data_IF_172579339273
#
_entry.id   IF_172579339273
#
_cell.length_a   1.000
_cell.length_b   1.000
_cell.length_c   1.000
_cell.angle_alpha   90.00
_cell.angle_beta   90.00
_cell.angle_gamma   90.00
#
_symmetry.space_group_name_H-M   'P 1'
#
loop_
_entity.id
_entity.type
_entity.pdbx_description
1 polymer ?
#
# COMPACT_ATOMS: atom_id res chain seq x y z
N UNK A 1 2.14 -54.50 39.06
CA UNK A 1 2.37 -55.17 37.64
C UNK A 1 2.49 -53.81 36.27
N UNK A 2 3.70 -52.66 36.69
CA UNK A 2 5.32 -53.23 35.60
C UNK A 2 4.16 -52.45 34.42
N UNK A 3 5.16 -51.31 33.86
CA UNK A 3 6.48 -50.70 34.01
C UNK A 3 7.09 -50.11 32.88
N UNK A 4 7.72 -49.21 32.90
CA UNK A 4 8.72 -48.34 31.98
C UNK A 4 8.04 -47.76 30.59
N UNK A 5 8.82 -46.34 30.24
CA UNK A 5 9.38 -45.31 29.81
C UNK A 5 9.45 -45.97 28.09
N UNK A 6 9.32 -45.90 27.10
CA UNK A 6 10.01 -45.05 26.13
C UNK A 6 8.68 -44.47 24.81
N UNK A 7 9.54 -43.17 24.09
CA UNK A 7 8.82 -43.00 22.92
C UNK A 7 8.88 -43.56 21.70
N UNK A 8 7.84 -43.26 20.31
CA UNK A 8 8.60 -44.02 19.25
C UNK A 8 7.67 -42.99 18.18
N UNK A 9 8.47 -42.51 17.19
CA UNK A 9 8.44 -42.12 15.76
C UNK A 9 6.91 -41.90 15.39
N UNK A 10 6.57 -40.77 15.00
CA UNK A 10 5.56 -40.99 13.66
C UNK A 10 6.31 -41.07 12.64
N UNK A 11 5.41 -42.47 11.90
CA UNK A 11 5.84 -42.46 10.29
C UNK A 11 4.90 -41.78 9.57
N UNK A 12 4.99 -41.08 8.54
CA UNK A 12 3.79 -40.91 7.57
C UNK A 12 3.62 -41.73 7.05
N UNK A 13 2.77 -42.41 6.56
CA UNK A 13 2.66 -43.30 5.64
C UNK A 13 2.01 -42.63 4.16
N UNK A 14 2.81 -42.38 3.07
CA UNK A 14 2.02 -42.36 2.19
C UNK A 14 1.13 -43.33 1.34
N UNK A 15 -0.51 -42.56 1.83
CA UNK A 15 -1.18 -43.32 0.76
C UNK A 15 -1.20 -43.54 -1.10
N UNK A 16 -0.60 -44.17 -1.68
CA UNK A 16 -0.73 -44.25 -3.24
C UNK A 16 -1.91 -44.98 -3.29
N UNK A 17 -3.30 -44.81 -4.21
CA UNK A 17 -3.46 -46.24 -4.69
C UNK A 17 -3.00 -46.98 -5.43
N UNK A 18 -3.61 -48.27 -5.43
CA UNK A 18 -2.71 -49.36 -7.03
C UNK A 18 -2.92 -49.14 -7.94
N UNK A 19 -2.22 -48.95 -9.04
CA UNK A 19 -2.65 -48.43 -10.33
C UNK A 19 -2.57 -50.14 -10.98
N UNK A 20 -3.80 -50.59 -11.36
CA UNK A 20 -4.27 -51.32 -12.79
C UNK A 20 -2.99 -50.94 -14.30
N UNK A 21 -2.47 -52.18 -14.27
CA UNK A 21 -1.32 -51.50 -15.67
C UNK A 21 -2.19 -51.96 -16.72
N UNK A 22 -3.17 -51.24 -18.10
CA UNK A 22 -3.08 -51.19 -19.39
C UNK A 22 -2.12 -50.73 -20.33
N UNK A 23 -1.33 -51.92 -20.84
CA UNK A 23 -0.37 -51.33 -21.75
C UNK A 23 -0.77 -50.75 -23.01
N UNK A 24 -0.70 -49.34 -23.13
CA UNK A 24 -0.94 -48.73 -24.47
C UNK A 24 0.25 -47.47 -24.34
N UNK A 25 1.34 -48.17 -25.20
CA UNK A 25 2.33 -47.00 -25.84
C UNK A 25 2.17 -45.52 -25.66
N UNK A 26 2.35 -45.02 -24.70
CA UNK A 26 2.53 -43.38 -24.54
C UNK A 26 3.97 -43.32 -23.82
N UNK A 27 5.10 -43.10 -24.30
CA UNK A 27 6.43 -43.03 -23.24
C UNK A 27 6.14 -41.75 -22.29
N UNK A 28 6.01 -41.95 -21.20
CA UNK A 28 6.17 -41.33 -20.41
C UNK A 28 7.03 -40.37 -20.11
N UNK A 29 6.58 -38.96 -20.49
CA UNK A 29 7.54 -37.65 -20.58
C UNK A 29 8.14 -37.69 -19.32
N UNK A 30 8.92 -37.58 -18.94
CA UNK A 30 9.99 -37.66 -17.89
C UNK A 30 9.77 -36.49 -17.35
N UNK A 31 9.07 -36.32 -16.43
CA UNK A 31 8.95 -34.89 -15.40
C UNK A 31 10.23 -34.60 -14.89
N UNK A 32 10.98 -34.27 -14.95
CA UNK A 32 12.00 -33.78 -13.98
C UNK A 32 11.76 -34.05 -13.06
N UNK A 33 11.90 -34.51 -11.97
CA UNK A 33 11.65 -35.19 -10.56
C UNK A 33 12.32 -33.80 -9.46
N UNK A 34 12.03 -32.69 -10.02
CA UNK A 34 13.05 -31.73 -9.05
C UNK A 34 12.59 -32.04 -7.71
N UNK A 35 14.06 -32.18 -7.24
CA UNK A 35 13.94 -32.88 -5.16
C UNK A 35 13.02 -31.96 -4.33
N UNK A 36 11.85 -32.75 -3.65
CA UNK A 36 11.17 -32.00 -2.94
C UNK A 36 11.64 -30.42 -1.57
N UNK A 37 12.94 -30.52 -1.70
CA UNK A 37 13.58 -29.28 -1.09
C UNK A 37 13.30 -28.48 -2.41
N UNK A 38 13.62 -28.63 -3.65
CA UNK A 38 13.52 -27.67 -4.27
C UNK A 38 12.50 -26.86 -4.19
N UNK A 39 11.32 -27.93 -4.75
CA UNK A 39 9.52 -27.39 -5.15
C UNK A 39 9.35 -26.33 -3.69
N UNK A 40 9.67 -27.25 -2.39
CA UNK A 40 9.04 -26.22 -1.17
C UNK A 40 10.46 -25.02 -1.00
N UNK A 41 11.61 -24.94 -1.42
CA UNK A 41 12.78 -23.68 -1.49
C UNK A 41 11.66 -22.56 -2.33
N UNK A 42 11.15 -23.09 -3.80
CA UNK A 42 10.24 -22.52 -4.57
C UNK A 42 8.64 -21.36 -3.97
N UNK A 43 8.07 -22.61 -3.27
CA UNK A 43 6.97 -22.31 -2.91
C UNK A 43 7.07 -21.28 -1.99
N UNK A 44 8.65 -21.68 -0.37
CA UNK A 44 8.89 -20.10 0.04
C UNK A 44 8.94 -19.02 -0.55
N UNK A 45 9.68 -19.01 -1.35
CA UNK A 45 10.36 -18.07 -2.25
C UNK A 45 9.10 -17.30 -2.72
N UNK A 46 8.17 -18.08 -3.40
CA UNK A 46 6.98 -17.53 -4.16
C UNK A 46 6.15 -16.60 -3.52
N UNK A 47 6.20 -17.31 -2.33
CA UNK A 47 5.38 -16.95 -0.79
C UNK A 47 5.57 -15.64 -0.13
N UNK A 48 6.50 -15.21 -0.35
CA UNK A 48 7.27 -14.14 0.25
C UNK A 48 7.10 -12.97 -0.49
N UNK A 49 7.18 -13.16 -1.52
CA UNK A 49 6.61 -12.33 -2.64
C UNK A 49 5.41 -12.12 -3.00
N UNK A 50 4.20 -12.34 -2.03
CA UNK A 50 2.69 -12.33 -2.03
C UNK A 50 2.67 -11.73 -0.66
N UNK A 51 3.39 -10.63 -0.33
CA UNK A 51 3.38 -9.27 0.40
C UNK A 51 2.38 -8.44 0.18
N UNK A 52 1.15 -9.34 -0.01
CA UNK A 52 -0.01 -8.62 -0.51
C UNK A 52 -0.11 -6.77 0.77
N UNK A 53 0.21 -6.12 1.20
CA UNK A 53 -0.11 -4.90 1.93
C UNK A 53 -1.36 -5.29 2.69
N UNK A 54 -2.43 -5.52 3.54
CA UNK A 54 -3.43 -5.23 4.07
C UNK A 54 -3.48 -3.82 3.91
N UNK A 55 -4.57 -3.33 3.42
CA UNK A 55 -4.73 -1.88 3.57
C UNK A 55 -5.46 -1.65 4.98
N UNK A 56 -4.89 -0.70 5.49
CA UNK A 56 -4.83 -0.10 6.77
C UNK A 56 -5.15 1.24 6.93
N UNK A 57 -5.91 1.28 8.43
CA UNK A 57 -6.83 2.23 8.60
C UNK A 57 -6.19 3.37 9.98
N UNK A 58 -5.06 4.09 9.33
CA UNK A 58 -4.30 4.63 11.00
C UNK A 58 -5.68 5.61 11.56
N UNK A 59 -5.28 5.72 12.71
CA UNK A 59 -5.39 6.52 13.46
C UNK A 59 -4.80 8.21 13.68
N UNK A 60 -5.84 8.87 13.96
CA UNK A 60 -5.00 10.80 13.69
C UNK A 60 -3.62 10.91 14.40
N UNK A 61 -3.48 10.15 15.68
CA UNK A 61 -2.31 10.58 16.23
C UNK A 61 -0.92 9.51 15.69
N UNK A 62 -1.63 8.41 15.05
CA UNK A 62 -0.54 7.19 15.17
C UNK A 62 0.23 7.79 13.81
N UNK A 63 -0.74 8.72 12.52
CA UNK A 63 -0.42 9.25 11.20
C UNK A 63 0.39 10.62 11.31
N UNK A 64 -0.20 11.15 12.71
CA UNK A 64 0.91 12.21 12.68
C UNK A 64 2.22 11.95 13.09
N UNK A 65 2.58 11.10 14.35
CA UNK A 65 3.87 10.49 14.54
C UNK A 65 4.23 10.12 12.96
N UNK A 66 3.79 9.34 12.24
CA UNK A 66 4.27 8.62 10.86
C UNK A 66 4.88 10.07 10.10
N UNK A 67 4.59 10.52 10.01
CA UNK A 67 4.20 11.63 8.85
C UNK A 67 5.31 12.51 9.88
N UNK A 68 5.07 12.66 10.87
CA UNK A 68 6.28 13.86 11.80
C UNK A 68 7.70 12.73 11.03
N UNK A 69 7.85 11.56 11.65
CA UNK A 69 8.86 10.83 11.11
C UNK A 69 9.36 11.52 10.17
N UNK A 70 8.71 11.11 8.92
CA UNK A 70 9.19 11.55 7.45
C UNK A 70 9.74 13.34 7.32
N UNK A 71 9.28 13.96 8.07
CA UNK A 71 9.74 15.28 7.99
C UNK A 71 8.94 16.29 7.16
N UNK A 72 7.66 16.23 7.77
CA UNK A 72 6.32 17.07 7.01
C UNK A 72 5.78 18.23 7.58
N UNK A 73 6.56 18.09 9.02
CA UNK A 73 6.35 18.77 9.62
C UNK A 73 7.08 20.08 9.46
N UNK A 74 6.51 21.53 9.05
CA UNK A 74 6.90 22.65 8.17
C UNK A 74 7.20 22.19 6.96
N UNK A 75 7.31 20.91 6.07
CA UNK A 75 7.70 21.18 4.57
C UNK A 75 6.59 21.73 3.77
N UNK A 76 7.68 22.85 2.92
CA UNK A 76 6.99 23.75 2.37
C UNK A 76 6.22 24.84 2.89
N UNK A 77 6.39 25.19 4.20
CA UNK A 77 5.64 25.91 4.50
C UNK A 77 4.42 25.12 5.58
N UNK A 78 4.05 24.25 5.50
CA UNK A 78 2.62 23.45 5.65
C UNK A 78 2.75 22.76 7.07
N UNK A 79 2.28 22.99 8.33
CA UNK A 79 1.83 21.79 9.52
C UNK A 79 1.77 20.80 9.01
N UNK A 80 1.69 19.95 10.27
CA UNK A 80 1.66 18.74 10.81
C UNK A 80 -0.06 18.50 10.40
N UNK A 81 -0.47 19.54 11.01
CA UNK A 81 -2.01 20.12 10.82
C UNK A 81 -2.76 19.64 9.18
N UNK A 82 -2.25 20.44 8.81
CA UNK A 82 -2.73 20.25 6.92
C UNK A 82 -2.52 18.93 6.32
N UNK A 83 -1.42 18.37 6.59
CA UNK A 83 -1.12 16.46 5.90
C UNK A 83 -2.08 16.06 6.68
N UNK A 84 -2.63 15.87 7.79
CA UNK A 84 -3.39 15.37 8.57
C UNK A 84 -5.07 15.34 8.21
N UNK A 85 -5.45 16.94 8.26
CA UNK A 85 -6.40 17.15 7.63
C UNK A 85 -6.65 16.68 5.91
N UNK A 86 -5.98 16.66 5.19
CA UNK A 86 -5.77 16.29 3.76
C UNK A 86 -6.12 14.61 3.76
N UNK A 87 -4.52 14.15 4.69
CA UNK A 87 -5.54 12.54 4.72
C UNK A 87 -6.55 11.87 5.32
N UNK A 88 -7.46 13.21 5.84
CA UNK A 88 -8.95 12.79 6.69
C UNK A 88 -9.83 12.91 5.47
N UNK A 89 -9.62 14.43 4.83
CA UNK A 89 -11.03 14.16 3.82
C UNK A 89 -10.46 13.47 2.27
N UNK A 90 -9.26 13.35 2.45
CA UNK A 90 -8.93 12.41 0.82
C UNK A 90 -9.56 10.60 1.23
N UNK A 91 -9.05 10.69 2.66
CA UNK A 91 -9.43 9.09 2.50
C UNK A 91 -9.62 8.42 3.81
N UNK A 92 -10.44 9.24 4.79
CA UNK A 92 -10.57 8.91 6.03
C UNK A 92 -9.21 7.72 6.97
N UNK A 93 -8.35 8.57 6.13
CA UNK A 93 -6.68 7.60 6.77
C UNK A 93 -6.84 6.66 6.32
N UNK A 94 -7.57 5.78 5.27
CA UNK A 94 -7.25 4.39 5.19
C UNK A 94 -6.26 4.68 3.44
N UNK A 95 -5.42 3.50 3.64
CA UNK A 95 -4.01 3.36 3.03
C UNK A 95 -5.20 2.54 1.81
N UNK A 96 -6.37 1.79 1.69
CA UNK A 96 -6.38 1.11 0.72
C UNK A 96 -7.51 2.19 -0.07
N UNK A 97 -7.80 2.87 0.24
CA UNK A 97 -8.97 3.95 -0.09
C UNK A 97 -8.37 3.55 -1.77
N UNK A 98 -9.56 3.44 -3.13
CA UNK A 98 -9.56 4.13 -4.69
C UNK A 98 -10.61 4.30 -4.64
N UNK A 99 -10.85 5.21 -5.27
CA UNK A 99 -11.64 6.15 -6.36
C UNK A 99 -11.59 6.10 -7.33
N UNK A 100 -12.71 5.89 -8.15
CA UNK A 100 -12.82 5.79 -9.70
C UNK A 100 -13.46 7.26 -10.50
N UNK A 101 -12.72 8.08 -11.31
CA UNK A 101 -13.13 9.13 -11.91
C UNK A 101 -13.63 8.87 -12.84
N UNK A 102 -14.82 9.58 -13.78
CA UNK A 102 -15.32 9.48 -14.88
C UNK A 102 -14.87 9.49 -15.91
N UNK A 103 -13.42 10.18 -16.24
CA UNK A 103 -12.81 10.15 -17.20
C UNK A 103 -11.45 8.22 -17.41
N UNK A 104 -12.05 7.85 -16.11
CA UNK A 104 -11.15 6.76 -16.16
C UNK A 104 -9.89 6.50 -15.09
N UNK A 105 -9.78 7.70 -14.74
CA UNK A 105 -8.59 7.73 -13.94
C UNK A 105 -9.04 7.55 -12.34
N UNK A 106 -7.63 7.10 -12.37
CA UNK A 106 -8.04 6.37 -9.96
C UNK A 106 -7.25 7.21 -9.18
N UNK A 107 -7.75 7.91 -8.37
CA UNK A 107 -7.27 8.47 -6.69
C UNK A 107 -7.45 6.62 -6.23
N UNK A 108 -5.93 7.10 -5.28
CA UNK A 108 -5.63 5.74 -4.73
C UNK A 108 -4.31 6.37 -3.76
N UNK A 109 -4.48 5.62 -2.74
CA UNK A 109 -4.18 5.33 -0.70
C UNK A 109 -4.72 6.56 -0.14
N UNK A 110 -3.85 6.74 0.76
CA UNK A 110 -4.01 7.64 1.88
C UNK A 110 -4.63 9.16 1.46
N UNK A 111 -3.83 9.34 0.59
CA UNK A 111 -3.62 10.84 -0.59
C UNK A 111 -4.18 11.14 -1.22
N UNK A 112 -5.44 9.98 -1.50
CA UNK A 112 -5.80 9.95 -3.27
C UNK A 112 -5.22 10.53 -4.46
N UNK A 113 -3.70 10.18 -5.04
CA UNK A 113 -3.16 10.31 -5.47
C UNK A 113 -3.54 9.86 -6.87
N UNK A 114 -3.88 11.28 -8.27
CA UNK A 114 -4.36 10.56 -9.33
C UNK A 114 -3.71 10.22 -10.15
N UNK A 115 -4.13 8.56 -10.86
CA UNK A 115 -3.58 8.77 -11.70
C UNK A 115 -3.21 8.80 -13.16
N UNK A 116 -3.84 10.51 -13.56
CA UNK A 116 -3.60 11.07 -14.86
C UNK A 116 -2.27 11.46 -15.04
N UNK A 117 -1.50 11.96 -13.55
CA UNK A 117 -0.26 12.83 -13.85
C UNK A 117 0.59 11.97 -12.90
N UNK A 118 0.27 11.44 -11.43
CA UNK A 118 1.35 11.46 -10.45
C UNK A 118 1.61 10.16 -10.60
N UNK A 119 1.38 9.03 -10.48
CA UNK A 119 0.92 7.34 -10.72
C UNK A 119 1.10 6.59 -12.15
N UNK A 120 1.72 6.00 -12.32
CA UNK A 120 1.59 4.97 -13.49
C UNK A 120 0.16 3.29 -13.02
N UNK A 121 -0.78 3.32 -13.83
CA UNK A 121 -1.68 2.41 -13.99
C UNK A 121 -1.09 1.48 -15.73
N UNK A 122 -1.72 0.09 -15.18
CA UNK A 122 -1.73 -0.48 -16.56
C UNK A 122 -1.41 0.40 -18.57
N UNK A 123 -2.44 0.79 -18.00
CA UNK A 123 -2.11 2.34 -19.08
C UNK A 123 -1.27 3.24 -19.36
N UNK A 124 -0.35 2.55 -20.37
CA UNK A 124 1.21 3.04 -21.24
C UNK A 124 1.40 4.69 -21.41
N UNK A 125 0.11 5.59 -21.95
CA UNK A 125 -0.10 7.01 -22.12
C UNK A 125 -0.42 7.66 -21.21
N UNK A 126 -0.03 7.32 -19.64
CA UNK A 126 -0.45 8.73 -18.76
C UNK A 126 0.86 9.11 -18.21
N UNK A 127 0.87 10.78 -17.76
CA UNK A 127 2.21 11.05 -17.41
C UNK A 127 2.24 10.11 -15.78
N UNK A 128 3.64 9.53 -15.40
CA UNK A 128 4.32 9.16 -14.35
C UNK A 128 4.99 9.78 -13.03
N UNK A 129 5.15 11.57 -12.89
CA UNK A 129 5.98 11.91 -12.27
C UNK A 129 6.26 11.20 -10.89
N UNK A 130 5.94 10.59 -9.98
CA UNK A 130 6.17 9.99 -9.05
C UNK A 130 7.31 8.46 -9.40
N UNK A 131 6.90 8.26 -10.57
CA UNK A 131 7.79 6.55 -11.30
C UNK A 131 7.51 5.95 -10.62
N UNK A 132 6.08 5.57 -10.06
CA UNK A 132 5.74 4.66 -9.32
C UNK A 132 4.41 3.97 -9.94
N UNK A 133 4.23 2.74 -9.62
CA UNK A 133 2.75 2.45 -9.76
C UNK A 133 1.57 2.53 -8.69
N UNK A 134 0.68 2.90 -8.93
CA UNK A 134 -1.09 3.45 -8.43
C UNK A 134 -1.12 2.09 -6.99
N UNK A 135 -0.94 0.95 -7.50
CA UNK A 135 -0.65 0.04 -6.55
C UNK A 135 -0.18 0.20 -5.22
N UNK A 136 1.28 0.49 -5.72
CA UNK A 136 2.30 1.02 -4.06
C UNK A 136 1.29 1.74 -3.47
N UNK A 137 1.29 2.81 -3.75
CA UNK A 137 -0.12 3.52 -3.02
C UNK A 137 -0.94 3.19 -1.80
N UNK A 138 -1.41 2.01 -2.06
CA UNK A 138 -2.03 0.66 -1.74
C UNK A 138 -0.92 0.45 -0.34
N UNK A 139 -0.24 0.53 -0.39
CA UNK A 139 1.15 -0.22 0.44
C UNK A 139 0.33 0.44 1.94
N UNK A 140 0.35 -0.19 3.37
CA UNK A 140 0.39 -0.05 4.53
C UNK A 140 1.65 0.88 5.17
N UNK A 141 2.77 0.79 4.73
CA UNK A 141 4.01 1.46 4.55
C UNK A 141 4.01 2.57 3.85
N UNK A 142 3.60 3.59 4.32
CA UNK A 142 3.59 5.46 3.63
C UNK A 142 4.50 5.97 2.73
N UNK A 143 5.84 4.96 3.19
CA UNK A 143 7.20 6.03 2.67
C UNK A 143 7.02 6.36 1.15
N UNK A 144 6.55 5.77 0.02
CA UNK A 144 7.11 5.90 -1.17
C UNK A 144 5.71 6.82 -1.50
N UNK A 145 4.85 6.74 -0.86
CA UNK A 145 3.48 7.73 -0.80
C UNK A 145 3.59 9.20 -0.29
N UNK A 146 4.95 9.35 1.01
CA UNK A 146 4.80 10.24 1.30
C UNK A 146 5.71 11.00 0.50
N UNK A 147 6.91 10.25 -0.15
CA UNK A 147 7.73 10.62 -0.86
C UNK A 147 6.73 11.38 -2.38
N UNK A 148 5.46 10.30 -2.84
CA UNK A 148 5.26 10.83 -4.01
C UNK A 148 4.29 12.78 -3.46
N UNK A 149 3.87 12.51 -2.34
CA UNK A 149 2.78 13.69 -2.27
C UNK A 149 4.25 15.16 -1.79
N UNK A 150 5.34 14.21 -0.74
CA UNK A 150 6.38 15.80 -1.07
C UNK A 150 6.56 16.45 -2.67
N UNK A 151 6.51 15.77 -3.43
CA UNK A 151 6.98 15.77 -4.98
C UNK A 151 5.68 16.71 -5.17
N UNK A 152 4.52 16.65 -5.41
CA UNK A 152 3.51 16.74 -5.09
C UNK A 152 2.92 18.30 -5.02
N UNK A 153 3.75 18.85 -3.64
CA UNK A 153 3.51 20.01 -3.07
C UNK A 153 4.87 20.50 -3.51
N UNK A 154 5.78 20.52 -4.59
CA UNK A 154 6.71 21.15 -5.38
C UNK A 154 6.22 22.13 -6.44
N UNK A 155 5.07 21.45 -7.04
CA UNK A 155 4.24 22.45 -7.77
C UNK A 155 3.65 23.37 -7.68
N UNK A 156 3.54 24.48 -8.19
CA UNK A 156 3.10 26.19 -8.02
C UNK A 156 1.85 25.98 -7.07
N UNK A 157 1.27 25.06 -7.13
CA UNK A 157 -0.15 24.63 -6.45
C UNK A 157 -0.19 23.98 -5.00
N UNK A 158 0.91 23.91 -4.76
CA UNK A 158 1.39 22.93 -3.19
C UNK A 158 0.27 22.42 -3.02
N UNK A 159 -0.18 21.97 -2.04
CA UNK A 159 -1.10 21.55 -1.18
C UNK A 159 -2.95 21.86 -1.98
N UNK A 160 -2.72 22.89 -2.59
CA UNK A 160 -4.02 23.06 -3.59
C UNK A 160 -4.14 22.05 -4.81
N UNK A 161 -2.71 21.21 -5.22
CA UNK A 161 -2.96 20.68 -6.01
C UNK A 161 -4.20 19.03 -6.05
N UNK A 162 -4.46 19.40 -4.97
CA UNK A 162 -5.56 17.88 -4.62
C UNK A 162 -6.55 18.82 -5.02
N UNK A 163 -7.69 17.53 -5.44
CA UNK A 163 -8.97 17.51 -6.02
C UNK A 163 -10.00 18.82 -4.82
N UNK A 164 -10.45 20.24 -5.62
CA UNK A 164 -11.39 21.01 -4.97
C UNK A 164 -12.40 20.19 -4.28
N UNK A 165 -12.85 19.02 -4.43
CA UNK A 165 -13.94 18.23 -3.51
C UNK A 165 -13.30 17.90 -1.83
N UNK A 166 -11.70 17.68 -1.27
CA UNK A 166 -11.08 18.39 -0.58
C UNK A 166 -10.66 19.16 -0.03
N UNK A 167 -10.74 20.31 -0.90
CA UNK A 167 -10.52 21.31 0.00
C UNK A 167 -11.88 22.46 0.01
N UNK A 168 -13.03 22.27 -0.59
CA UNK A 168 -13.95 23.15 -0.67
C UNK A 168 -14.96 23.13 0.45
N UNK A 169 -14.70 22.21 0.73
CA UNK A 169 -15.65 22.36 2.79
C UNK A 169 -14.34 22.74 3.49
N UNK A 170 -13.03 23.24 3.50
CA UNK A 170 -12.24 23.89 4.30
C UNK A 170 -11.23 24.78 3.71
N UNK A 171 -11.98 26.38 3.15
CA UNK A 171 -11.04 27.63 3.09
C UNK A 171 -10.32 27.67 3.95
N UNK A 172 -9.24 27.30 3.81
CA UNK A 172 -7.90 27.55 4.76
C UNK A 172 -6.84 27.00 5.41
N UNK A 173 -6.91 25.87 4.67
CA UNK A 173 -5.69 24.71 4.33
C UNK A 173 -4.56 25.33 3.10
N UNK A 174 -3.41 25.66 3.78
CA UNK A 174 -2.81 26.41 2.74
C UNK A 174 -2.36 27.91 3.05
N UNK A 175 -3.62 28.74 3.05
CA UNK A 175 -3.71 30.06 3.54
C UNK A 175 -2.53 31.08 4.56
N UNK A 176 -1.39 30.76 4.42
CA UNK A 176 -0.35 31.20 5.63
C UNK A 176 -1.12 32.97 5.61
N UNK A 177 -1.08 33.16 6.73
CA UNK A 177 -1.16 34.94 7.48
C UNK A 177 0.27 35.11 7.09
N UNK A 178 0.63 36.43 7.33
CA UNK A 178 1.82 37.34 7.10
C UNK A 178 2.93 37.14 8.76
N UNK A 179 2.00 35.67 9.35
CA UNK A 179 2.81 35.34 10.73
C UNK A 179 3.25 33.94 10.61
N UNK A 180 3.21 33.49 9.07
CA UNK A 180 3.27 32.24 8.52
C UNK A 180 2.16 30.60 9.17
N UNK A 181 1.41 31.09 10.05
CA UNK A 181 0.41 30.40 10.50
C UNK A 181 -0.59 29.76 10.15
N UNK A 182 -1.26 28.93 9.56
CA UNK A 182 -2.30 28.55 9.13
C UNK A 182 -3.54 28.86 10.13
N UNK A 183 -3.87 29.50 10.40
CA UNK A 183 -4.57 29.84 11.67
C UNK A 183 -6.28 29.34 11.76
N UNK A 184 -6.56 28.67 10.29
CA UNK A 184 -7.76 27.57 9.75
C UNK A 184 -7.62 26.36 10.26
N UNK A 185 -6.88 26.08 10.07
CA UNK A 185 -6.66 24.27 9.73
C UNK A 185 -6.70 23.50 11.34
N UNK A 186 -6.61 24.10 12.16
CA UNK A 186 -6.12 24.17 13.97
C UNK A 186 -7.54 23.66 13.89
N UNK A 187 -8.32 24.11 13.58
CA UNK A 187 -10.44 24.15 14.38
C UNK A 187 -10.51 22.51 13.98
N UNK A 188 -10.92 22.33 12.96
CA UNK A 188 -11.43 21.21 11.99
C UNK A 188 -10.80 19.99 11.97
N UNK A 189 -9.57 20.11 11.89
CA UNK A 189 -9.00 18.51 11.86
C UNK A 189 -8.03 18.11 13.35
N UNK A 190 -7.51 19.41 13.81
CA UNK A 190 -7.13 19.45 15.66
C UNK A 190 -7.98 19.00 16.76
N UNK A 191 -9.44 19.78 16.55
CA UNK A 191 -10.69 19.28 17.57
C UNK A 191 -10.84 17.92 17.57
#
# INVERSE_FOLDING_TARGET
>A
MESYMTGATYVAGALCPPARMEAGSWAPRRWPCLPGIVLLALASVLSSLLSSGQARVYSRCELARVLQDFGLEGYRGYSLADWICLAYFASGFNTGAVDHEADGSTNSGIFQINSRKWCKNLNPNVPNLCQMYCSDLLNPNLKDTVICAMKITQDPQGLGSWNPKTWRYHPGIGETDSTGLSQRTTLVCWE
#
